data_IF_443918938920
#
_entry.id   IF_443918938920
#
_cell.length_a   1.000
_cell.length_b   1.000
_cell.length_c   1.000
_cell.angle_alpha   90.00
_cell.angle_beta   90.00
_cell.angle_gamma   90.00
#
_symmetry.space_group_name_H-M   'P 1'
#
loop_
_entity.id
_entity.type
_entity.pdbx_description
1 polymer ?
#
# COMPACT_ATOMS: atom_id res chain seq x y z
N UNK A 1 -45.29 66.49 -20.54
CA UNK A 1 -44.61 65.71 -21.53
C UNK A 1 -43.34 65.56 -20.00
N UNK A 2 -43.79 64.52 -18.95
CA UNK A 2 -42.87 64.42 -17.81
C UNK A 2 -42.22 63.01 -18.04
N UNK A 3 -40.78 63.20 -17.99
CA UNK A 3 -39.57 62.13 -17.74
C UNK A 3 -39.81 62.24 -16.19
N UNK A 4 -40.39 60.41 -16.18
CA UNK A 4 -39.93 59.58 -15.18
C UNK A 4 -38.72 59.24 -14.99
N UNK A 5 -37.85 59.37 -14.17
CA UNK A 5 -36.49 58.90 -13.76
C UNK A 5 -36.54 57.44 -13.03
N UNK A 6 -36.16 56.41 -13.60
CA UNK A 6 -36.24 55.30 -12.75
C UNK A 6 -34.74 55.18 -12.05
N UNK A 7 -34.94 55.00 -10.47
CA UNK A 7 -34.29 54.30 -9.68
C UNK A 7 -33.58 52.90 -10.08
N UNK A 8 -32.35 52.76 -10.33
CA UNK A 8 -32.00 51.27 -10.44
C UNK A 8 -31.27 51.24 -8.28
N UNK A 9 -31.68 50.38 -7.94
CA UNK A 9 -31.75 50.06 -7.35
C UNK A 9 -30.10 48.85 -6.94
N UNK A 10 -29.26 48.80 -6.55
CA UNK A 10 -27.77 47.74 -6.59
C UNK A 10 -28.65 46.82 -5.46
N UNK A 11 -28.89 45.65 -5.54
CA UNK A 11 -29.52 44.74 -4.58
C UNK A 11 -27.74 44.00 -4.23
N UNK A 12 -26.68 44.41 -3.25
CA UNK A 12 -25.61 43.80 -2.26
C UNK A 12 -26.07 42.72 -2.05
N UNK A 13 -25.67 41.26 -2.94
CA UNK A 13 -25.66 39.83 -2.11
C UNK A 13 -24.82 40.20 -1.66
N UNK A 14 -25.07 39.82 -0.05
CA UNK A 14 -23.76 39.56 1.34
C UNK A 14 -24.04 38.25 0.74
N UNK A 15 -22.62 37.42 0.76
CA UNK A 15 -22.47 36.43 -0.09
C UNK A 15 -21.55 35.98 2.26
N UNK A 16 -22.88 35.52 2.38
CA UNK A 16 -22.35 34.77 4.16
C UNK A 16 -21.30 34.24 4.21
N UNK A 17 -20.65 33.68 4.41
CA UNK A 17 -19.27 32.88 4.45
C UNK A 17 -20.07 31.91 5.47
N UNK A 18 -20.48 30.72 4.98
CA UNK A 18 -20.76 29.95 6.34
C UNK A 18 -19.54 29.30 7.03
N UNK A 19 -19.40 29.37 8.47
CA UNK A 19 -18.16 29.25 9.04
C UNK A 19 -17.91 27.71 8.40
N UNK A 20 -16.72 26.97 8.26
CA UNK A 20 -16.39 25.76 8.39
C UNK A 20 -16.76 24.58 9.33
N UNK A 21 -18.12 24.21 8.90
CA UNK A 21 -18.42 22.90 10.18
C UNK A 21 -16.70 22.16 10.54
N UNK A 22 -16.75 22.37 11.98
CA UNK A 22 -15.86 21.31 12.27
C UNK A 22 -15.62 20.21 11.78
N UNK A 23 -14.75 19.52 11.21
CA UNK A 23 -14.48 18.59 10.33
C UNK A 23 -14.89 16.82 11.44
N UNK A 24 -16.46 16.34 11.42
CA UNK A 24 -16.97 15.71 12.33
C UNK A 24 -16.02 14.47 12.34
N UNK A 25 -15.14 14.52 13.73
CA UNK A 25 -14.60 13.53 13.57
C UNK A 25 -14.65 12.24 14.19
N UNK A 26 -14.16 10.74 14.68
CA UNK A 26 -15.28 9.64 15.44
C UNK A 26 -13.96 9.98 16.04
N UNK A 27 -13.03 10.62 16.36
CA UNK A 27 -12.12 10.21 17.81
C UNK A 27 -12.48 10.17 19.19
N UNK A 28 -12.24 9.43 20.31
CA UNK A 28 -12.95 9.45 21.46
C UNK A 28 -12.33 10.47 22.04
N UNK A 29 -10.70 10.23 22.19
CA UNK A 29 -9.90 10.39 23.09
C UNK A 29 -8.77 11.91 22.32
N UNK A 30 -9.58 12.89 22.63
CA UNK A 30 -8.75 14.28 21.91
C UNK A 30 -8.33 15.11 23.74
N UNK A 31 -7.82 15.29 23.61
CA UNK A 31 -7.18 16.52 24.53
C UNK A 31 -6.98 17.85 24.21
N UNK A 32 -6.93 17.99 22.67
CA UNK A 32 -7.06 19.32 22.04
C UNK A 32 -7.97 19.61 21.00
N UNK A 33 -8.20 20.69 20.64
CA UNK A 33 -8.86 21.19 19.61
C UNK A 33 -8.08 20.64 18.02
N UNK A 34 -8.92 19.61 17.47
CA UNK A 34 -8.41 19.38 16.25
C UNK A 34 -8.55 20.38 14.97
N UNK A 35 -9.54 20.84 15.27
CA UNK A 35 -9.94 21.69 13.75
C UNK A 35 -9.16 23.12 14.18
N UNK A 36 -8.29 23.48 15.12
CA UNK A 36 -7.14 24.41 15.02
C UNK A 36 -5.66 24.15 14.66
N UNK A 37 -5.93 22.53 14.12
CA UNK A 37 -4.48 22.09 13.82
C UNK A 37 -4.58 22.29 12.29
N UNK A 38 -3.37 23.41 12.03
CA UNK A 38 -2.60 22.98 11.04
C UNK A 38 -1.11 22.76 10.81
N UNK A 39 -0.59 22.54 9.38
CA UNK A 39 0.61 22.12 9.15
C UNK A 39 1.57 23.45 9.96
N UNK A 40 0.88 24.53 9.76
CA UNK A 40 2.12 25.47 10.26
C UNK A 40 2.33 25.71 12.10
N UNK A 41 1.26 25.21 12.84
CA UNK A 41 1.37 25.53 14.01
C UNK A 41 0.96 23.91 14.70
N UNK A 42 1.53 22.77 13.61
CA UNK A 42 1.13 21.48 13.92
C UNK A 42 2.10 21.03 16.06
N UNK A 43 3.33 21.67 15.47
CA UNK A 43 4.31 21.73 16.33
C UNK A 43 3.91 22.15 17.85
N UNK A 44 3.90 23.50 17.80
CA UNK A 44 3.08 24.38 18.67
C UNK A 44 1.95 23.68 19.70
N UNK A 45 1.10 22.99 18.26
CA UNK A 45 -0.33 22.79 19.66
C UNK A 45 0.13 21.27 19.87
N UNK A 46 1.04 20.37 19.12
CA UNK A 46 1.00 18.90 19.22
C UNK A 46 1.94 18.39 20.17
N UNK A 47 2.56 19.40 20.25
CA UNK A 47 3.67 18.75 21.32
C UNK A 47 3.78 18.74 22.28
N UNK A 48 3.55 20.08 23.25
CA UNK A 48 2.96 19.57 24.81
C UNK A 48 2.06 18.67 24.93
N UNK A 49 0.56 18.54 24.29
CA UNK A 49 -0.02 17.45 24.95
C UNK A 49 0.89 16.50 24.17
N UNK A 50 1.38 15.65 23.07
CA UNK A 50 1.63 14.69 23.49
C UNK A 50 3.39 14.15 23.99
N UNK A 51 3.88 15.17 24.84
CA UNK A 51 4.66 15.47 26.09
C UNK A 51 3.87 14.96 27.55
N UNK A 52 2.38 15.25 27.69
CA UNK A 52 1.59 15.71 28.67
C UNK A 52 1.26 13.83 28.82
N UNK A 53 0.72 13.24 27.78
CA UNK A 53 0.44 11.83 27.09
C UNK A 53 1.39 10.86 27.85
N UNK A 54 2.87 11.25 27.11
CA UNK A 54 4.34 10.62 27.65
C UNK A 54 4.43 9.43 27.30
N UNK A 55 3.66 8.44 26.31
CA UNK A 55 3.93 7.45 25.31
C UNK A 55 3.16 7.44 24.60
N UNK A 56 3.47 6.20 23.77
CA UNK A 56 2.35 5.73 22.38
C UNK A 56 2.38 4.31 22.15
N UNK A 57 1.84 3.66 21.91
CA UNK A 57 1.57 2.03 21.82
C UNK A 57 1.63 2.01 20.15
N UNK A 58 2.35 1.28 19.19
CA UNK A 58 2.53 1.25 18.13
C UNK A 58 2.20 -0.30 17.81
N UNK A 59 1.46 -0.74 16.83
CA UNK A 59 1.38 -2.31 16.08
C UNK A 59 1.83 -2.26 14.73
N UNK A 60 2.44 -3.45 14.42
CA UNK A 60 3.25 -3.43 13.30
C UNK A 60 3.01 -5.20 12.86
N UNK A 61 2.10 -5.08 11.40
CA UNK A 61 1.36 -6.16 11.07
C UNK A 61 2.70 -6.93 10.48
N UNK A 62 3.45 -6.17 9.93
CA UNK A 62 4.38 -6.98 8.58
C UNK A 62 5.90 -7.10 9.88
N UNK A 63 6.28 -8.32 9.96
CA UNK A 63 7.34 -8.51 11.04
C UNK A 63 8.57 -8.15 10.24
N UNK A 64 8.48 -8.49 8.66
CA UNK A 64 9.99 -7.82 7.89
C UNK A 64 10.05 -6.40 7.98
N UNK A 65 9.45 -5.34 8.79
CA UNK A 65 9.54 -3.97 8.66
C UNK A 65 9.92 -3.65 10.44
N UNK A 66 10.41 -4.91 11.87
CA UNK A 66 10.47 -4.54 12.56
C UNK A 66 11.39 -3.85 13.12
N UNK A 67 12.96 -3.90 12.15
CA UNK A 67 13.97 -2.90 12.28
C UNK A 67 13.72 -2.16 11.70
N UNK A 68 12.35 -1.57 10.69
CA UNK A 68 12.48 0.38 10.37
C UNK A 68 11.72 0.36 11.55
N UNK A 69 10.64 0.05 11.95
CA UNK A 69 9.94 0.63 13.27
C UNK A 69 10.85 1.17 13.90
N UNK A 70 11.66 -0.26 14.65
CA UNK A 70 12.29 -0.06 15.68
C UNK A 70 13.32 1.07 15.32
N UNK A 71 13.99 1.48 14.54
CA UNK A 71 14.45 3.02 14.00
C UNK A 71 13.74 3.70 14.20
N UNK A 72 12.78 4.02 13.05
CA UNK A 72 11.80 4.81 13.81
C UNK A 72 11.28 5.73 15.36
N UNK A 73 11.18 4.64 16.27
CA UNK A 73 10.68 4.68 17.44
C UNK A 73 11.91 5.06 18.46
N UNK A 74 13.27 4.42 17.97
CA UNK A 74 14.76 5.31 18.06
C UNK A 74 14.67 6.43 18.55
N UNK A 75 14.83 7.25 17.05
CA UNK A 75 14.59 8.32 16.47
C UNK A 75 13.42 9.07 17.64
N UNK A 76 12.85 8.53 17.53
CA UNK A 76 11.26 9.01 18.33
C UNK A 76 11.29 9.77 19.35
N UNK A 77 12.01 8.65 20.32
CA UNK A 77 11.94 8.52 21.70
C UNK A 77 12.97 9.58 21.90
N UNK A 78 14.16 9.70 21.35
CA UNK A 78 15.53 10.46 21.19
C UNK A 78 15.25 11.99 20.84
N UNK A 79 14.27 12.23 20.18
CA UNK A 79 13.99 13.94 19.52
C UNK A 79 12.93 14.20 20.90
N UNK A 80 11.85 13.68 21.52
CA UNK A 80 10.81 14.21 22.03
C UNK A 80 10.55 13.62 23.69
N UNK A 81 11.55 12.35 23.80
CA UNK A 81 11.38 11.77 25.08
C UNK A 81 9.88 11.37 25.38
N UNK A 82 9.27 11.22 24.72
CA UNK A 82 7.98 10.03 25.06
C UNK A 82 8.07 8.85 24.13
N UNK A 83 7.95 7.68 25.57
CA UNK A 83 8.37 6.53 25.32
C UNK A 83 6.93 5.36 24.31
N UNK A 84 7.70 4.40 23.40
CA UNK A 84 6.84 3.53 22.32
C UNK A 84 6.96 2.59 22.96
N UNK A 85 5.50 2.08 22.91
CA UNK A 85 5.54 0.87 23.36
C UNK A 85 4.83 0.09 22.09
N UNK A 86 6.05 -0.98 21.40
CA UNK A 86 6.42 -1.43 19.95
C UNK A 86 5.57 -2.64 20.11
N UNK A 87 4.85 -3.36 19.32
CA UNK A 87 4.51 -4.66 19.05
C UNK A 87 4.00 -4.95 18.05
N UNK A 88 5.17 -6.61 17.36
CA UNK A 88 4.51 -7.11 16.46
C UNK A 88 3.21 -7.64 16.37
N UNK A 89 2.36 -7.70 15.77
CA UNK A 89 0.96 -8.13 15.58
C UNK A 89 0.61 -9.40 14.12
N UNK A 90 -0.50 -10.12 14.64
CA UNK A 90 -0.76 -10.86 13.32
C UNK A 90 -2.09 -9.70 12.46
N UNK A 91 -1.73 -9.55 11.16
CA UNK A 91 -2.76 -8.19 10.79
C UNK A 91 -4.01 -8.71 11.03
N UNK A 92 -4.77 -9.84 10.46
CA UNK A 92 -5.92 -10.42 10.51
C UNK A 92 -6.59 -10.59 11.96
N UNK A 93 -6.02 -10.50 13.24
CA UNK A 93 -6.33 -10.76 13.95
C UNK A 93 -6.46 -9.53 14.92
N UNK A 94 -5.20 -8.41 14.77
CA UNK A 94 -5.61 -7.09 14.85
C UNK A 94 -6.60 -6.15 14.61
N UNK A 95 -6.80 -6.38 13.07
CA UNK A 95 -8.59 -5.81 12.60
C UNK A 95 -9.11 -6.37 13.45
N UNK A 96 -9.54 -7.89 13.71
CA UNK A 96 -10.83 -8.36 14.62
C UNK A 96 -10.67 -7.41 15.87
N UNK A 97 -9.60 -7.69 16.58
CA UNK A 97 -9.49 -7.30 17.88
C UNK A 97 -10.02 -5.26 18.03
N UNK A 98 -9.49 -4.86 16.62
CA UNK A 98 -9.48 -3.74 16.77
C UNK A 98 -11.15 -3.26 16.35
N UNK A 99 -11.79 -4.12 15.78
CA UNK A 99 -13.31 -3.63 15.33
C UNK A 99 -14.27 -4.03 16.79
N UNK A 100 -13.52 -5.31 17.29
CA UNK A 100 -14.09 -6.05 18.63
C UNK A 100 -14.30 -4.64 20.04
N UNK A 101 -13.15 -3.81 19.88
CA UNK A 101 -12.82 -2.65 20.73
C UNK A 101 -13.53 -2.10 20.15
N UNK A 102 -13.57 -1.16 19.10
CA UNK A 102 -14.36 -0.30 18.59
C UNK A 102 -16.04 -0.54 18.65
N UNK A 103 -16.64 -1.50 18.22
CA UNK A 103 -17.67 -1.71 18.71
C UNK A 103 -18.61 -2.03 20.07
N UNK A 104 -17.35 -2.65 20.59
CA UNK A 104 -17.91 -2.34 22.39
C UNK A 104 -17.50 -0.66 22.96
N UNK A 105 -17.12 0.08 22.04
CA UNK A 105 -17.08 1.92 22.69
C UNK A 105 -15.73 1.59 23.67
N UNK A 106 -14.99 0.63 23.68
CA UNK A 106 -13.62 0.53 24.19
C UNK A 106 -12.28 1.59 23.84
N UNK A 107 -11.25 1.25 24.54
CA UNK A 107 -9.94 2.01 24.63
C UNK A 107 -9.94 1.20 23.37
N UNK A 108 -9.04 1.61 22.42
CA UNK A 108 -8.54 1.01 21.65
C UNK A 108 -6.71 0.63 21.98
N UNK A 109 -6.71 -0.74 22.12
CA UNK A 109 -4.69 -1.13 22.86
C UNK A 109 -3.73 -0.22 21.85
N UNK A 110 -3.99 -0.02 20.93
CA UNK A 110 -3.02 1.17 19.89
C UNK A 110 -2.95 2.38 19.41
N UNK A 111 -2.24 3.34 19.30
CA UNK A 111 -2.68 4.57 19.14
C UNK A 111 -1.87 4.86 17.41
N UNK A 112 -1.06 4.06 16.92
CA UNK A 112 -0.74 3.89 15.93
C UNK A 112 -0.78 2.44 15.35
N UNK A 113 -1.42 1.99 14.36
CA UNK A 113 -1.24 0.76 13.44
C UNK A 113 -1.08 1.16 12.30
N UNK A 114 0.46 0.74 11.62
CA UNK A 114 0.87 -0.08 10.57
C UNK A 114 0.20 -1.21 10.25
N UNK A 115 -0.74 -1.04 9.08
CA UNK A 115 -1.47 -2.07 8.50
C UNK A 115 -1.20 -2.43 6.98
N UNK A 116 -1.61 -3.26 6.46
CA UNK A 116 -1.79 -3.93 5.19
C UNK A 116 -2.48 -2.25 4.49
N UNK A 117 -2.24 -2.40 3.38
CA UNK A 117 -3.70 -1.07 2.76
C UNK A 117 -4.73 -1.58 2.07
N UNK A 118 -4.54 -3.16 1.69
CA UNK A 118 -6.03 -3.47 1.64
C UNK A 118 -7.02 -4.02 2.45
N UNK A 119 -6.49 -3.52 3.81
CA UNK A 119 -7.40 -3.71 4.90
C UNK A 119 -8.61 -2.61 5.15
N UNK A 120 -8.39 -1.39 4.67
CA UNK A 120 -8.78 0.21 4.64
C UNK A 120 -10.32 -0.25 4.54
N UNK A 121 -11.28 -0.79 3.25
CA UNK A 121 -12.32 -1.16 3.47
C UNK A 121 -13.21 -1.43 4.26
N UNK A 122 -12.50 -2.56 5.42
CA UNK A 122 -13.16 -2.78 6.57
C UNK A 122 -12.70 -2.75 7.47
N UNK A 123 -11.59 -1.95 7.51
CA UNK A 123 -11.33 -1.21 8.91
C UNK A 123 -12.20 0.79 8.72
N UNK A 124 -12.26 0.53 7.54
CA UNK A 124 -12.83 2.14 7.40
C UNK A 124 -14.30 1.88 7.90
N UNK A 125 -15.32 1.15 6.86
CA UNK A 125 -16.90 0.49 7.26
C UNK A 125 -16.97 0.05 8.86
N UNK A 126 -16.31 -0.28 9.68
CA UNK A 126 -16.39 -1.13 10.90
C UNK A 126 -15.81 0.52 11.72
N UNK A 127 -15.57 1.44 11.33
CA UNK A 127 -15.64 2.75 12.34
C UNK A 127 -13.91 2.70 12.74
N UNK A 128 -13.38 2.11 12.37
CA UNK A 128 -11.83 1.97 13.32
C UNK A 128 -11.06 3.15 12.86
N UNK A 129 -10.72 3.13 12.05
CA UNK A 129 -10.06 4.09 10.86
C UNK A 129 -10.63 5.69 12.10
N UNK A 130 -9.46 6.09 12.36
CA UNK A 130 -9.73 7.36 12.99
C UNK A 130 -10.04 8.66 11.92
N UNK A 131 -11.00 9.47 11.34
CA UNK A 131 -11.31 10.44 11.12
C UNK A 131 -10.53 11.24 11.31
N UNK A 132 -9.09 11.78 10.65
CA UNK A 132 -8.36 12.89 10.95
C UNK A 132 -7.76 12.62 9.79
N UNK A 133 -7.67 14.22 8.94
CA UNK A 133 -6.93 14.38 7.70
C UNK A 133 -5.34 14.45 7.62
N UNK A 134 -4.76 13.53 7.99
CA UNK A 134 -3.38 13.34 8.59
C UNK A 134 -2.57 13.83 7.47
N UNK A 135 -2.79 13.70 5.79
CA UNK A 135 -2.38 14.16 4.97
C UNK A 135 -2.58 15.76 4.20
N UNK A 136 -3.58 16.43 5.15
CA UNK A 136 -3.68 17.97 5.39
C UNK A 136 -2.86 18.89 6.64
N UNK A 137 -3.11 18.09 7.50
CA UNK A 137 -2.57 18.43 9.15
C UNK A 137 -0.82 18.02 9.31
N UNK A 138 -0.34 16.82 8.84
CA UNK A 138 1.17 16.40 9.42
C UNK A 138 2.08 17.36 8.59
N UNK A 139 3.17 18.43 8.93
CA UNK A 139 3.85 18.91 8.27
C UNK A 139 5.19 18.60 7.22
N UNK A 140 5.22 16.96 7.98
CA UNK A 140 6.10 15.97 6.99
C UNK A 140 5.81 15.24 5.76
N UNK A 141 4.28 16.04 5.21
CA UNK A 141 3.23 15.79 4.32
C UNK A 141 3.20 16.65 3.41
N UNK A 142 3.61 17.49 3.12
CA UNK A 142 4.00 18.54 2.14
C UNK A 142 4.28 18.30 0.56
N UNK A 143 5.44 17.17 0.96
CA UNK A 143 5.49 16.34 -0.79
C UNK A 143 5.07 14.92 -0.42
N UNK A 144 4.22 14.68 -0.05
CA UNK A 144 3.04 13.26 0.04
C UNK A 144 2.56 13.48 -1.60
N UNK A 145 2.38 12.27 -2.19
CA UNK A 145 1.55 12.26 -3.45
C UNK A 145 0.22 12.31 -3.25
N UNK A 146 -0.20 13.47 -4.63
CA UNK A 146 -1.09 13.60 -4.09
C UNK A 146 -2.27 12.88 -4.54
N UNK A 147 -2.58 11.57 -5.67
CA UNK A 147 -3.63 10.91 -5.39
C UNK A 147 -3.37 9.95 -3.84
N UNK A 148 -2.26 9.82 -3.71
CA UNK A 148 -2.23 8.89 -2.27
C UNK A 148 -2.63 9.81 -1.24
N UNK A 149 -3.10 10.62 -1.37
CA UNK A 149 -3.41 12.03 -0.14
C UNK A 149 -4.57 11.51 -0.84
N UNK A 150 -5.47 11.63 -1.04
CA UNK A 150 -7.15 11.80 -1.20
C UNK A 150 -7.39 10.03 -1.28
N UNK A 151 -6.66 8.91 -1.56
CA UNK A 151 -7.39 7.62 -2.32
C UNK A 151 -6.17 6.72 -1.61
N UNK A 152 -6.70 5.59 -1.45
CA UNK A 152 -5.89 4.04 -1.00
C UNK A 152 -6.65 2.84 -1.91
N UNK A 153 -5.83 2.87 -3.55
CA UNK A 153 -6.05 1.94 -4.10
C UNK A 153 -7.27 2.13 -4.76
N UNK A 154 -8.05 3.51 -4.95
CA UNK A 154 -9.20 4.02 -5.79
C UNK A 154 -9.83 4.33 -4.70
N UNK A 155 -9.91 3.69 -2.73
CA UNK A 155 -11.60 3.77 -2.20
C UNK A 155 -10.70 5.49 -1.52
N UNK A 156 -11.96 6.65 -1.63
CA UNK A 156 -11.44 7.43 -0.91
C UNK A 156 -11.46 7.43 0.76
N UNK A 157 -10.37 8.39 1.43
CA UNK A 157 -9.73 7.80 2.95
C UNK A 157 -9.85 9.51 3.20
N UNK A 158 -10.13 10.35 2.73
CA UNK A 158 -10.30 11.95 3.29
C UNK A 158 -9.03 12.10 4.15
N UNK A 159 -7.79 11.59 3.64
CA UNK A 159 -6.19 11.85 4.46
C UNK A 159 -6.44 10.85 6.02
N UNK A 160 -6.83 10.00 6.21
CA UNK A 160 -7.06 9.26 7.03
C UNK A 160 -6.59 8.25 7.28
N UNK A 161 -5.97 7.60 6.13
CA UNK A 161 -5.39 6.37 5.93
C UNK A 161 -3.99 6.67 4.97
N UNK A 162 -2.88 7.48 4.89
CA UNK A 162 -1.89 7.25 4.24
C UNK A 162 -0.66 6.29 4.08
N UNK A 163 -0.39 5.96 3.04
CA UNK A 163 0.25 4.99 2.56
C UNK A 163 1.81 5.45 3.28
N UNK A 164 2.18 4.77 4.16
CA UNK A 164 3.76 4.92 4.79
C UNK A 164 5.32 4.29 4.05
N UNK A 165 4.30 3.09 3.17
CA UNK A 165 5.48 2.16 2.33
C UNK A 165 4.86 2.03 0.85
N UNK A 166 5.66 2.05 0.12
CA UNK A 166 5.13 1.26 -1.04
C UNK A 166 6.03 0.32 -1.58
N UNK A 167 5.18 -0.58 -1.68
CA UNK A 167 5.94 -1.85 -2.79
C UNK A 167 5.38 -2.24 -3.94
N UNK A 168 6.09 -3.29 -4.82
CA UNK A 168 6.05 -3.08 -6.45
C UNK A 168 6.14 -4.86 -6.66
N UNK A 169 4.80 -6.03 -6.93
CA UNK A 169 5.30 -6.82 -7.55
C UNK A 169 6.13 -6.90 -8.66
N UNK A 170 6.57 -7.67 -9.17
CA UNK A 170 8.23 -7.66 -9.97
C UNK A 170 8.27 -9.43 -10.58
N UNK A 171 8.43 -9.62 -11.77
CA UNK A 171 9.49 -11.01 -12.23
C UNK A 171 11.14 -10.55 -11.32
N UNK A 172 11.62 -11.47 -10.19
CA UNK A 172 12.55 -11.72 -10.16
C UNK A 172 13.45 -13.21 -10.62
N UNK A 173 14.55 -13.03 -10.84
CA UNK A 173 15.34 -14.18 -11.72
C UNK A 173 16.97 -13.70 -11.30
N UNK A 174 17.46 -14.88 -11.46
CA UNK A 174 18.59 -15.21 -11.23
C UNK A 174 19.89 -14.46 -12.69
N UNK A 175 20.27 -13.73 -12.77
CA UNK A 175 21.35 -13.46 -14.25
C UNK A 175 22.59 -14.45 -14.38
N UNK A 176 22.40 -15.31 -13.45
CA UNK A 176 23.58 -15.91 -14.54
C UNK A 176 23.13 -17.37 -15.12
N UNK A 177 21.42 -17.75 -15.01
CA UNK A 177 20.64 -18.40 -15.52
C UNK A 177 19.99 -17.94 -17.11
N UNK A 178 19.23 -16.36 -16.07
CA UNK A 178 18.44 -15.55 -17.53
C UNK A 178 19.43 -14.86 -18.07
N UNK A 179 19.76 -14.72 -18.85
CA UNK A 179 20.52 -13.04 -19.33
C UNK A 179 19.16 -12.17 -20.39
N UNK A 180 20.09 -10.69 -20.17
CA UNK A 180 19.58 -10.00 -20.24
C UNK A 180 18.15 -10.12 -21.79
N UNK A 181 19.36 -10.56 -22.54
CA UNK A 181 18.68 -10.78 -24.10
C UNK A 181 17.48 -11.96 -24.44
N UNK A 182 17.66 -12.95 -23.23
CA UNK A 182 16.40 -13.82 -22.73
C UNK A 182 15.17 -13.34 -21.50
N UNK A 183 15.02 -11.98 -21.40
CA UNK A 183 14.64 -11.07 -20.29
C UNK A 183 12.73 -11.53 -21.18
N UNK A 184 11.82 -11.97 -20.67
CA UNK A 184 10.46 -11.86 -21.32
C UNK A 184 10.17 -9.99 -20.98
N UNK A 185 9.55 -9.53 -21.97
CA UNK A 185 9.24 -7.91 -21.81
C UNK A 185 7.32 -7.82 -21.74
N UNK A 186 6.89 -8.65 -21.65
CA UNK A 186 5.46 -9.06 -21.85
C UNK A 186 4.84 -10.40 -21.31
N UNK A 187 3.96 -10.64 -20.99
CA UNK A 187 3.22 -11.76 -20.63
C UNK A 187 2.80 -13.06 -21.39
N UNK A 188 2.93 -12.38 -23.28
CA UNK A 188 3.01 -13.36 -23.87
C UNK A 188 4.66 -14.27 -23.86
N UNK A 189 5.52 -13.01 -23.83
CA UNK A 189 6.89 -13.79 -23.76
C UNK A 189 7.20 -14.55 -22.54
N UNK A 190 6.78 -14.24 -21.40
CA UNK A 190 6.39 -14.90 -20.20
C UNK A 190 6.57 -16.70 -20.13
N UNK A 191 5.16 -16.61 -21.08
CA UNK A 191 4.41 -17.77 -20.81
C UNK A 191 5.74 -18.72 -22.35
N UNK A 192 6.12 -17.78 -22.98
CA UNK A 192 6.85 -18.44 -24.55
C UNK A 192 8.68 -19.29 -23.55
N UNK A 193 8.81 -17.69 -22.42
CA UNK A 193 10.11 -18.64 -21.77
C UNK A 193 9.76 -19.59 -21.42
N UNK A 194 8.63 -19.85 -20.80
CA UNK A 194 8.32 -20.44 -19.56
C UNK A 194 8.21 -21.97 -20.20
N UNK A 195 7.76 -22.00 -21.81
CA UNK A 195 7.43 -23.28 -22.38
C UNK A 195 9.06 -23.34 -22.68
N UNK A 196 9.59 -22.78 -23.11
CA UNK A 196 11.42 -23.38 -23.51
C UNK A 196 12.08 -23.64 -22.13
N UNK A 197 11.61 -23.11 -21.08
CA UNK A 197 12.27 -23.38 -19.51
C UNK A 197 11.46 -23.98 -18.63
N UNK A 198 10.42 -25.27 -18.91
CA UNK A 198 9.63 -26.14 -18.30
C UNK A 198 10.19 -26.12 -16.96
N UNK A 199 9.27 -25.95 -16.05
CA UNK A 199 9.29 -25.67 -14.40
C UNK A 199 10.48 -24.93 -13.55
N UNK A 200 10.96 -24.06 -14.84
CA UNK A 200 12.04 -23.03 -14.39
C UNK A 200 11.76 -21.40 -14.17
N UNK A 201 10.34 -21.23 -14.10
CA UNK A 201 9.36 -19.99 -13.71
C UNK A 201 8.50 -20.58 -12.31
N UNK A 202 8.38 -19.76 -11.68
CA UNK A 202 7.56 -19.80 -10.26
C UNK A 202 6.20 -18.85 -10.25
N UNK A 203 5.23 -19.86 -9.93
CA UNK A 203 4.40 -18.76 -10.37
C UNK A 203 3.63 -18.66 -8.21
N UNK A 204 3.83 -17.55 -7.68
CA UNK A 204 3.32 -17.35 -6.78
C UNK A 204 1.83 -18.18 -6.57
N UNK A 205 1.36 -18.59 -5.83
CA UNK A 205 0.12 -19.20 -5.69
C UNK A 205 -1.12 -18.07 -5.39
N UNK A 206 -1.72 -17.44 -5.97
CA UNK A 206 -2.43 -16.16 -5.38
C UNK A 206 -3.23 -16.26 -3.60
N UNK A 207 -3.53 -17.22 -3.37
CA UNK A 207 -4.25 -17.80 -1.75
C UNK A 207 -2.80 -17.75 -0.80
N UNK A 208 -1.91 -17.68 -1.34
CA UNK A 208 -0.85 -17.91 -0.17
C UNK A 208 0.15 -17.05 -0.48
N UNK A 209 -0.01 -15.51 -1.38
CA UNK A 209 0.92 -14.65 -1.14
C UNK A 209 0.68 -13.56 -2.32
N UNK A 210 1.06 -12.40 -1.60
CA UNK A 210 0.48 -11.22 -2.62
C UNK A 210 1.09 -10.78 -3.98
N UNK A 211 2.11 -11.35 -4.20
CA UNK A 211 2.65 -11.74 -5.28
C UNK A 211 2.12 -12.10 -6.17
N UNK A 212 1.28 -13.36 -6.02
CA UNK A 212 0.68 -13.87 -7.07
C UNK A 212 -1.12 -13.30 -6.77
N UNK A 213 -1.49 -12.65 -6.09
CA UNK A 213 -2.75 -11.66 -6.10
C UNK A 213 -2.33 -10.59 -7.02
N UNK A 214 -0.97 -9.96 -6.98
CA UNK A 214 -0.83 -8.94 -8.21
C UNK A 214 -0.24 -9.04 -9.23
N UNK A 215 0.07 -10.53 -9.47
CA UNK A 215 0.17 -11.10 -10.56
C UNK A 215 -0.91 -11.60 -11.35
N UNK A 216 -1.87 -12.04 -11.03
CA UNK A 216 -3.33 -12.52 -11.62
C UNK A 216 -3.82 -10.84 -11.52
N UNK A 217 -4.23 -9.98 -11.07
CA UNK A 217 -4.54 -8.47 -11.36
C UNK A 217 -3.73 -8.13 -12.38
N UNK A 218 -2.24 -7.77 -12.71
CA UNK A 218 -1.33 -7.66 -13.49
C UNK A 218 -2.19 -8.39 -15.31
N UNK A 219 -2.18 -9.45 -14.60
CA UNK A 219 -2.66 -10.73 -16.14
C UNK A 219 -4.01 -9.76 -16.82
N UNK A 220 -4.84 -9.76 -15.70
CA UNK A 220 -6.12 -9.26 -16.00
C UNK A 220 -6.09 -8.09 -16.51
N UNK A 221 -5.48 -6.88 -16.32
CA UNK A 221 -5.39 -5.60 -16.38
C UNK A 221 -4.46 -5.92 -18.29
N UNK A 222 -3.68 -6.42 -18.11
CA UNK A 222 -3.40 -6.96 -19.60
C UNK A 222 -3.67 -7.28 -20.97
N UNK A 223 -4.82 -8.32 -20.18
CA UNK A 223 -5.52 -8.85 -21.43
C UNK A 223 -6.94 -8.49 -21.98
N UNK A 224 -7.57 -8.05 -20.70
CA UNK A 224 -8.78 -7.12 -20.91
C UNK A 224 -8.97 -6.03 -21.31
N UNK A 225 -10.07 -5.63 -22.28
CA UNK A 225 -9.82 -4.35 -23.23
C UNK A 225 -11.56 -4.13 -22.53
N UNK A 226 -11.79 -2.66 -22.90
CA UNK A 226 -13.13 -2.31 -23.62
C UNK A 226 -13.37 -1.89 -21.89
N UNK A 227 -14.72 -2.40 -22.08
CA UNK A 227 -15.79 -2.63 -20.78
C UNK A 227 -15.22 -3.59 -19.40
N UNK A 228 -15.13 -4.85 -19.89
CA UNK A 228 -14.05 -5.71 -19.35
C UNK A 228 -13.02 -5.14 -18.45
N UNK A 229 -11.70 -4.44 -19.13
CA UNK A 229 -10.82 -3.58 -18.84
C UNK A 229 -11.58 -2.54 -17.79
N UNK A 230 -12.22 -1.81 -17.64
CA UNK A 230 -12.90 -1.02 -17.29
C UNK A 230 -13.34 -1.52 -15.74
N UNK A 231 -14.01 -2.76 -15.64
CA UNK A 231 -14.46 -2.86 -14.21
C UNK A 231 -13.56 -3.94 -13.46
N UNK A 232 -12.30 -3.79 -14.04
CA UNK A 232 -11.35 -4.16 -12.88
C UNK A 232 -10.78 -3.01 -11.87
N UNK A 233 -10.94 -1.75 -12.46
CA UNK A 233 -11.10 -0.35 -12.06
C UNK A 233 -12.02 0.19 -11.16
N UNK A 234 -13.28 -0.85 -11.41
CA UNK A 234 -14.77 -0.09 -10.92
C UNK A 234 -14.58 0.08 -9.41
N UNK A 235 -14.30 0.74 -8.51
CA UNK A 235 -14.12 1.13 -7.18
C UNK A 235 -15.17 0.75 -6.35
N UNK A 236 -16.41 1.16 -6.84
CA UNK A 236 -17.62 1.26 -6.34
C UNK A 236 -18.14 -0.10 -6.03
N UNK A 237 -17.63 -1.35 -6.64
CA UNK A 237 -17.73 -3.02 -6.02
C UNK A 237 -17.62 -2.86 -4.82
N UNK A 238 -18.59 -3.15 -4.25
CA UNK A 238 -18.08 -4.29 -2.78
C UNK A 238 -17.45 -5.66 -3.45
N UNK A 239 -16.53 -6.25 -2.48
CA UNK A 239 -15.42 -7.42 -2.48
C UNK A 239 -17.31 -8.36 -3.07
N UNK A 240 -18.02 -8.60 -2.58
CA UNK A 240 -18.48 -9.61 -3.14
C UNK A 240 -19.32 -9.51 -4.34
N UNK A 241 -19.55 -8.54 -4.75
CA UNK A 241 -19.95 -7.99 -6.26
C UNK A 241 -18.37 -8.07 -7.21
N UNK A 242 -17.54 -8.00 -6.44
CA UNK A 242 -16.06 -8.46 -7.21
C UNK A 242 -16.00 -9.90 -7.52
N UNK A 243 -16.34 -11.06 -6.61
CA UNK A 243 -16.56 -12.21 -6.39
C UNK A 243 -17.50 -12.87 -7.30
N UNK A 244 -18.13 -12.25 -7.29
CA UNK A 244 -19.76 -12.79 -8.49
C UNK A 244 -19.23 -12.05 -9.78
N UNK A 245 -18.75 -11.54 -10.22
CA UNK A 245 -18.28 -10.73 -11.27
C UNK A 245 -17.20 -11.62 -12.07
N UNK A 246 -16.23 -11.97 -11.20
CA UNK A 246 -15.06 -12.40 -11.30
C UNK A 246 -15.52 -14.33 -11.35
N UNK A 247 -16.47 -14.62 -10.31
CA UNK A 247 -17.31 -16.20 -11.07
C UNK A 247 -17.94 -16.29 -12.08
N UNK A 248 -18.79 -15.42 -12.97
CA UNK A 248 -19.40 -15.54 -13.89
C UNK A 248 -19.33 -14.51 -14.74
N UNK A 249 -18.62 -13.61 -15.02
CA UNK A 249 -18.21 -12.78 -16.34
C UNK A 249 -17.38 -14.17 -17.22
N UNK A 250 -17.52 -13.98 -19.05
CA UNK A 250 -17.15 -14.71 -19.48
C UNK A 250 -15.76 -13.20 -20.07
N UNK A 251 -15.96 -12.07 -19.81
CA UNK A 251 -14.39 -11.05 -19.60
C UNK A 251 -13.26 -11.98 -19.32
N UNK A 252 -13.16 -12.52 -18.33
CA UNK A 252 -11.60 -13.25 -17.97
C UNK A 252 -11.53 -14.98 -18.63
N UNK A 253 -12.26 -15.56 -19.26
CA UNK A 253 -11.98 -16.38 -20.42
C UNK A 253 -10.44 -16.24 -20.97
N UNK A 254 -10.37 -14.43 -21.52
CA UNK A 254 -8.40 -14.75 -21.86
C UNK A 254 -7.36 -14.90 -20.45
N UNK A 255 -8.13 -14.54 -19.20
CA UNK A 255 -7.19 -14.68 -18.30
C UNK A 255 -6.75 -16.35 -17.72
N UNK A 256 -8.20 -16.70 -17.47
CA UNK A 256 -8.17 -18.37 -17.43
C UNK A 256 -7.36 -19.10 -18.48
N UNK A 257 -7.54 -18.73 -19.52
CA UNK A 257 -6.61 -19.29 -20.77
C UNK A 257 -4.95 -19.22 -20.72
N UNK A 258 -4.91 -18.09 -20.34
CA UNK A 258 -3.59 -17.92 -19.74
C UNK A 258 -2.76 -19.08 -18.63
N UNK A 259 -3.70 -18.74 -17.77
CA UNK A 259 -3.23 -19.35 -16.56
C UNK A 259 -2.98 -20.67 -16.39
N UNK A 260 -4.39 -21.35 -17.74
CA UNK A 260 -4.23 -22.97 -18.17
C UNK A 260 -2.44 -23.27 -18.83
N UNK A 261 -2.54 -22.52 -19.30
CA UNK A 261 -1.22 -22.79 -20.91
C UNK A 261 0.21 -22.21 -19.25
N UNK A 262 0.15 -21.53 -18.64
CA UNK A 262 1.25 -20.64 -18.16
C UNK A 262 1.58 -22.22 -16.45
N UNK A 263 0.54 -22.47 -16.07
CA UNK A 263 0.58 -23.44 -14.94
C UNK A 263 0.98 -25.11 -15.57
N UNK A 264 1.12 -25.31 -16.99
CA UNK A 264 1.49 -26.60 -17.44
C UNK A 264 3.36 -26.98 -17.59
N UNK A 265 3.24 -25.19 -17.24
CA UNK A 265 5.11 -25.11 -18.04
C UNK A 265 5.97 -24.89 -16.58
N UNK A 266 4.65 -24.37 -15.74
CA UNK A 266 5.52 -23.30 -14.64
C UNK A 266 5.40 -23.83 -13.08
N UNK A 267 6.01 -23.88 -12.10
CA UNK A 267 6.34 -24.29 -10.87
C UNK A 267 5.12 -23.66 -9.81
N UNK A 268 4.14 -23.96 -9.90
CA UNK A 268 2.85 -23.32 -7.98
C UNK A 268 3.76 -23.62 -7.07
N UNK A 269 3.80 -21.86 -6.16
CA UNK A 269 5.09 -21.56 -5.22
C UNK A 269 3.51 -21.34 -4.18
N UNK A 270 4.20 -21.81 -2.70
CA UNK A 270 3.32 -21.56 -1.91
C UNK A 270 3.91 -20.22 -1.14
N UNK A 271 3.60 -19.20 -1.50
CA UNK A 271 4.18 -17.74 -0.97
C UNK A 271 5.12 -17.07 -1.74
N UNK A 272 5.23 -16.00 -1.21
CA UNK A 272 6.48 -14.92 -1.56
C UNK A 272 7.57 -15.74 -1.11
N UNK A 273 7.85 -15.80 -0.14
CA UNK A 273 9.53 -16.65 0.44
C UNK A 273 9.41 -17.80 -0.43
N UNK A 274 8.51 -19.12 -0.46
CA UNK A 274 8.82 -19.69 -1.01
C UNK A 274 9.67 -19.65 -2.75
N UNK A 275 8.78 -18.95 -3.16
CA UNK A 275 9.54 -18.72 -4.84
C UNK A 275 10.84 -18.25 -4.44
N UNK A 276 11.21 -17.08 -4.02
CA UNK A 276 12.72 -16.70 -3.21
C UNK A 276 13.54 -17.90 -3.11
N UNK A 277 13.59 -18.59 -2.21
CA UNK A 277 13.90 -19.64 -1.45
C UNK A 277 14.25 -20.76 -2.79
N UNK A 278 13.37 -20.92 -3.60
CA UNK A 278 13.98 -22.01 -4.68
C UNK A 278 14.52 -21.57 -5.92
N UNK A 279 14.49 -20.23 -5.79
CA UNK A 279 15.53 -19.05 -7.11
C UNK A 279 17.32 -19.65 -6.42
N UNK A 280 17.43 -19.25 -4.99
CA UNK A 280 18.14 -19.52 -4.10
C UNK A 280 18.65 -20.74 -4.78
N UNK A 281 18.03 -21.71 -4.57
CA UNK A 281 18.41 -22.99 -4.18
C UNK A 281 18.43 -23.46 -5.71
N UNK A 282 18.40 -22.83 -6.63
CA UNK A 282 18.60 -23.19 -8.65
C UNK A 282 17.59 -23.93 -8.79
N UNK A 283 16.27 -24.32 -7.76
CA UNK A 283 15.32 -25.13 -8.81
C UNK A 283 14.50 -24.54 -9.56
N UNK A 284 14.55 -22.73 -9.65
CA UNK A 284 13.72 -21.76 -9.95
C UNK A 284 14.59 -21.50 -10.65
N UNK A 285 14.53 -20.56 -11.83
CA UNK A 285 15.45 -19.56 -12.57
C UNK A 285 14.70 -18.10 -12.90
N UNK A 286 13.69 -18.22 -12.57
CA UNK A 286 12.59 -16.84 -12.10
C UNK A 286 10.99 -16.97 -11.80
N UNK A 287 10.79 -15.96 -11.33
CA UNK A 287 9.59 -16.27 -10.43
C UNK A 287 8.30 -14.85 -10.47
N UNK A 288 7.74 -15.05 -9.77
CA UNK A 288 6.77 -13.97 -9.60
C UNK A 288 7.17 -13.46 -7.72
N UNK A 289 7.66 -11.96 -7.34
CA UNK A 289 8.21 -11.66 -6.42
C UNK A 289 7.43 -10.31 -6.04
N UNK A 290 7.65 -9.78 -4.49
CA UNK A 290 7.72 -8.67 -4.00
C UNK A 290 9.14 -7.90 -3.81
N UNK A 291 9.09 -7.06 -4.53
CA UNK A 291 10.35 -6.19 -4.35
C UNK A 291 11.00 -5.69 -3.41
N UNK A 292 10.44 -5.06 -2.17
CA UNK A 292 10.81 -5.00 -1.04
C UNK A 292 11.27 -6.02 -0.15
N UNK A 293 11.17 -7.32 -0.67
CA UNK A 293 11.32 -8.71 0.31
C UNK A 293 12.85 -8.90 0.25
N UNK A 294 13.51 -8.91 -1.23
CA UNK A 294 14.45 -9.31 -2.07
C UNK A 294 15.57 -8.79 -1.08
N UNK A 295 15.77 -7.03 -0.60
CA UNK A 295 16.86 -6.53 0.00
C UNK A 295 16.86 -7.30 1.72
N UNK A 296 15.84 -7.44 2.18
CA UNK A 296 15.65 -8.73 3.21
C UNK A 296 16.14 -10.11 2.97
N UNK A 297 16.41 -10.62 2.13
CA UNK A 297 16.65 -12.05 1.39
C UNK A 297 18.37 -11.63 0.91
N UNK A 298 18.22 -10.86 0.49
CA UNK A 298 20.00 -10.66 0.46
C UNK A 298 20.69 -10.13 1.26
N UNK A 299 20.03 -9.75 2.21
CA UNK A 299 20.69 -8.76 3.66
C UNK A 299 20.96 -9.92 4.44
N UNK A 300 20.34 -11.18 4.39
CA UNK A 300 20.62 -12.45 4.98
C UNK A 300 21.43 -13.48 3.94
N UNK A 301 21.75 -13.31 3.04
CA UNK A 301 22.39 -14.37 2.25
C UNK A 301 21.47 -15.40 1.37
N UNK A 302 20.33 -14.86 1.54
CA UNK A 302 19.22 -16.28 1.38
C UNK A 302 18.74 -15.89 -0.41
N UNK A 303 19.70 -15.22 -0.93
CA UNK A 303 19.64 -14.77 -2.50
C UNK A 303 21.25 -14.95 -3.26
N UNK A 304 21.52 -14.90 -4.22
CA UNK A 304 22.69 -14.59 -4.69
C UNK A 304 22.89 -13.74 -5.38
N UNK A 305 23.95 -12.85 -5.66
CA UNK A 305 24.21 -11.40 -5.95
C UNK A 305 24.19 -11.11 -7.33
N UNK A 306 23.85 -12.41 -8.21
CA UNK A 306 23.24 -12.47 -9.49
C UNK A 306 21.50 -12.45 -9.62
N UNK A 307 20.84 -12.27 -8.25
CA UNK A 307 19.38 -11.95 -8.33
C UNK A 307 19.29 -10.42 -8.74
N UNK A 308 18.23 -10.45 -9.52
CA UNK A 308 17.80 -9.19 -10.65
C UNK A 308 16.02 -9.00 -10.40
N UNK A 309 15.92 -7.82 -10.66
CA UNK A 309 14.41 -7.62 -10.76
C UNK A 309 13.91 -6.90 -11.96
N UNK A 310 12.92 -7.64 -12.66
CA UNK A 310 12.38 -6.65 -14.06
C UNK A 310 10.53 -6.49 -13.84
N UNK A 311 10.32 -5.76 -14.96
CA UNK A 311 9.05 -5.32 -15.05
C UNK A 311 8.30 -5.52 -16.26
N UNK A 312 7.57 -6.49 -16.73
CA UNK A 312 6.33 -6.41 -18.24
C UNK A 312 6.13 -5.48 -18.53
N UNK A 313 6.09 -5.04 -19.55
CA UNK A 313 5.48 -3.92 -20.62
C UNK A 313 4.16 -3.97 -20.20
N UNK A 314 2.93 -2.76 -20.14
CA UNK A 314 1.81 -3.05 -19.83
C UNK A 314 2.08 -2.96 -17.96
N UNK A 315 3.15 -2.82 -17.58
CA UNK A 315 2.95 -2.55 -15.84
C UNK A 315 2.30 -4.02 -14.98
N UNK A 316 2.94 -3.91 -14.17
CA UNK A 316 2.83 -4.81 -12.73
C UNK A 316 2.17 -4.03 -11.60
N UNK A 317 1.32 -4.65 -11.10
CA UNK A 317 0.38 -4.23 -9.74
C UNK A 317 0.80 -3.83 -8.79
N UNK A 318 1.61 -3.23 -8.01
CA UNK A 318 1.96 -2.37 -7.00
C UNK A 318 0.92 -2.46 -5.67
N UNK A 319 1.26 -2.30 -4.41
CA UNK A 319 0.59 -1.99 -3.44
C UNK A 319 1.45 -1.24 -2.06
N UNK A 320 0.98 -1.41 -1.30
CA UNK A 320 1.62 0.09 -0.12
C UNK A 320 0.94 -0.56 1.43
N UNK A 321 1.11 0.03 2.26
CA UNK A 321 1.05 -0.27 4.02
C UNK A 321 1.00 1.34 4.69
N UNK A 322 -0.19 1.11 5.03
CA UNK A 322 -0.90 2.53 5.60
C UNK A 322 -0.01 2.60 7.07
N UNK A 323 -0.41 4.08 7.73
CA UNK A 323 -0.11 4.34 8.80
C UNK A 323 -0.93 5.12 9.67
N UNK A 324 -1.96 5.11 10.46
CA UNK A 324 -2.95 5.40 10.82
C UNK A 324 -3.45 5.56 12.25
N UNK A 325 -4.25 6.65 12.59
CA UNK A 325 -4.86 6.63 14.14
C UNK A 325 -6.49 5.85 14.24
N UNK A 326 -5.86 4.96 15.18
CA UNK A 326 -7.52 4.56 15.70
C UNK A 326 -8.49 5.46 16.04
N UNK A 327 -9.52 5.35 16.25
CA UNK A 327 -10.49 6.19 15.99
C UNK A 327 -10.88 6.00 17.77
N UNK A 328 -10.96 5.30 18.71
CA UNK A 328 -10.78 4.87 20.18
C UNK A 328 -9.22 4.66 20.84
N UNK A 329 -8.14 5.90 19.75
CA UNK A 329 -6.59 5.59 20.33
C UNK A 329 -6.69 6.65 21.57
N UNK A 330 -5.74 6.45 22.61
CA UNK A 330 -5.83 6.93 23.77
C UNK A 330 -5.01 7.81 23.96
N UNK A 331 -3.84 7.95 22.97
CA UNK A 331 -2.46 9.10 23.19
C UNK A 331 -2.20 9.42 21.46
N UNK A 332 -3.30 10.51 21.42
CA UNK A 332 -3.94 10.81 19.79
C UNK A 332 -2.67 11.84 19.51
N UNK A 333 -2.34 12.23 20.18
CA UNK A 333 -1.46 13.92 20.18
C UNK A 333 -0.10 12.99 19.94
N UNK A 334 0.47 11.91 20.54
CA UNK A 334 1.93 11.40 20.60
C UNK A 334 2.12 10.53 18.85
N UNK A 335 0.63 9.95 18.73
CA UNK A 335 0.52 9.21 17.46
C UNK A 335 0.92 10.23 16.83
N UNK A 336 -0.02 11.21 16.21
CA UNK A 336 0.14 11.98 15.22
C UNK A 336 1.64 12.16 15.17
N UNK A 337 2.12 12.72 15.96
CA UNK A 337 4.00 12.94 16.13
C UNK A 337 4.65 12.31 15.83
N UNK A 338 4.68 10.70 16.23
CA UNK A 338 4.99 9.48 15.49
C UNK A 338 4.98 9.62 13.97
N UNK A 339 3.68 9.42 13.88
CA UNK A 339 3.16 9.73 12.58
C UNK A 339 3.63 10.27 11.57
N UNK A 340 4.13 11.76 12.16
CA UNK A 340 4.57 13.00 11.23
C UNK A 340 5.87 12.19 10.92
N UNK A 341 6.73 12.18 12.01
CA UNK A 341 7.96 11.68 11.83
C UNK A 341 8.19 10.45 11.12
N UNK A 342 7.24 9.42 10.88
CA UNK A 342 7.12 8.31 9.69
C UNK A 342 7.59 9.07 8.45
N UNK A 343 6.78 9.79 8.22
CA UNK A 343 6.61 10.25 6.51
C UNK A 343 8.08 12.23 6.39
N UNK A 344 8.75 11.91 7.59
CA UNK A 344 10.09 12.92 7.36
C UNK A 344 10.98 12.21 6.52
N UNK A 345 11.43 13.13 5.19
CA UNK A 345 12.31 13.12 4.48
C UNK A 345 13.59 12.09 4.97
N UNK A 346 14.02 12.72 5.88
CA UNK A 346 15.11 12.04 6.45
C UNK A 346 14.59 10.22 6.70
N UNK A 347 13.77 9.78 7.35
CA UNK A 347 13.21 8.59 8.30
C UNK A 347 12.80 7.98 6.52
N UNK A 348 12.44 8.41 5.46
CA UNK A 348 11.74 8.06 4.33
C UNK A 348 13.13 7.99 3.14
N UNK A 349 13.98 8.66 3.55
CA UNK A 349 15.26 8.30 2.77
C UNK A 349 15.84 7.09 2.88
N UNK A 350 15.76 7.26 4.63
CA UNK A 350 16.91 5.69 5.33
C UNK A 350 15.68 4.60 5.33
N UNK A 351 14.89 4.53 5.00
CA UNK A 351 13.72 3.49 4.36
C UNK A 351 14.18 2.89 3.45
N UNK A 352 14.29 3.61 2.67
CA UNK A 352 14.83 3.40 1.13
C UNK A 352 15.80 2.67 0.70
N UNK A 353 16.83 4.16 1.71
CA UNK A 353 18.41 2.82 1.17
C UNK A 353 19.00 1.29 2.37
N UNK A 354 17.78 1.66 3.53
CA UNK A 354 18.43 0.28 4.14
C UNK A 354 17.54 -0.87 3.93
N UNK A 355 16.22 -0.21 3.17
CA UNK A 355 15.17 -1.75 3.06
C UNK A 355 14.68 -1.59 1.23
N UNK A 356 14.92 -0.87 0.38
CA UNK A 356 14.20 -0.63 -0.69
C UNK A 356 13.14 -0.55 -0.64
N UNK A 357 12.30 -0.09 0.58
CA UNK A 357 11.22 0.74 1.00
C UNK A 357 10.60 1.84 0.25
N UNK A 358 9.68 2.02 -0.65
CA UNK A 358 9.63 3.02 -1.42
C UNK A 358 9.15 3.71 -0.76
N UNK A 359 9.11 4.81 -1.08
CA UNK A 359 8.44 6.12 -0.64
C UNK A 359 7.24 6.55 -1.33
N UNK A 360 6.08 7.11 -0.51
CA UNK A 360 4.76 7.71 -0.83
C UNK A 360 5.52 9.44 -1.42
N UNK A 361 6.66 9.85 -0.84
CA UNK A 361 7.42 11.35 -0.76
C UNK A 361 7.37 11.26 -2.24
N UNK A 362 7.21 12.79 -3.25
CA UNK A 362 7.55 12.91 -4.67
C UNK A 362 9.14 13.91 -4.63
N UNK A 363 9.78 14.27 -3.50
CA UNK A 363 10.58 14.75 -3.53
C UNK A 363 11.98 13.62 -2.66
N UNK A 364 11.55 12.41 -3.07
CA UNK A 364 12.63 10.96 -3.20
C UNK A 364 13.05 10.53 -3.96
N UNK A 365 14.64 10.37 -4.12
CA UNK A 365 14.83 9.95 -5.82
C UNK A 365 15.67 8.45 -5.50
N UNK A 366 15.55 7.39 -6.26
CA UNK A 366 16.50 6.36 -6.22
C UNK A 366 17.70 6.35 -6.50
N UNK A 367 18.39 7.37 -6.58
CA UNK A 367 19.69 7.94 -6.75
C UNK A 367 20.27 8.00 -5.09
N UNK A 368 19.16 8.02 -4.16
CA UNK A 368 19.55 7.46 -2.68
C UNK A 368 19.88 6.57 -2.19
N UNK A 369 19.66 5.00 -2.87
CA UNK A 369 20.15 4.20 -3.23
C UNK A 369 21.68 3.77 -3.34
N UNK A 370 22.41 3.13 -2.24
CA UNK A 370 23.63 2.98 -2.55
C UNK A 370 24.03 1.92 -4.65
N UNK A 371 24.95 2.15 -4.86
CA UNK A 371 25.25 1.14 -5.83
C UNK A 371 25.43 -0.02 -6.08
N UNK A 372 25.13 -0.48 -4.96
CA UNK A 372 25.24 -1.77 -4.60
C UNK A 372 23.89 -2.70 -4.19
N UNK A 373 22.99 -1.58 -3.83
CA UNK A 373 21.41 -1.97 -3.23
C UNK A 373 20.93 -1.85 -4.79
N UNK A 374 21.01 -0.73 -5.89
CA UNK A 374 20.50 -0.64 -7.07
C UNK A 374 20.61 -1.14 -7.79
N UNK A 375 21.51 -2.40 -7.88
CA UNK A 375 21.43 -3.05 -9.24
C UNK A 375 19.93 -4.58 -8.69
N UNK A 376 19.59 -4.43 -7.39
CA UNK A 376 18.91 -5.18 -6.99
C UNK A 376 17.40 -4.79 -6.69
N UNK A 377 17.28 -3.43 -7.34
CA UNK A 377 16.14 -3.48 -7.22
C UNK A 377 15.48 -2.17 -8.52
N UNK A 378 14.06 -2.41 -8.77
CA UNK A 378 13.50 -1.86 -9.82
C UNK A 378 14.05 0.03 -10.48
N UNK A 379 14.85 -0.01 -11.57
CA UNK A 379 14.97 1.98 -11.23
C UNK A 379 13.07 2.19 -11.61
N UNK A 380 12.61 3.47 -10.73
CA UNK A 380 11.53 4.50 -11.61
C UNK A 380 11.14 4.10 -12.71
N UNK A 381 12.19 4.51 -13.75
CA UNK A 381 11.88 4.82 -14.84
C UNK A 381 11.73 3.70 -15.93
N UNK A 382 11.51 2.25 -15.88
CA UNK A 382 11.52 1.39 -16.18
C UNK A 382 10.28 0.88 -17.24
N UNK A 383 9.27 0.89 -16.32
CA UNK A 383 7.91 -0.04 -16.88
C UNK A 383 6.91 0.58 -15.94
N UNK A 384 6.00 1.15 -16.76
CA UNK A 384 4.88 1.39 -15.64
C UNK A 384 4.33 0.35 -14.38
N UNK A 385 4.56 1.62 -13.30
CA UNK A 385 3.75 1.01 -12.16
C UNK A 385 2.04 1.46 -11.60
N UNK A 386 1.26 0.05 -11.78
CA UNK A 386 -0.14 0.33 -11.41
C UNK A 386 -0.49 0.58 -9.66
N UNK A 387 0.71 0.58 -8.84
CA UNK A 387 0.43 0.82 -7.40
C UNK A 387 -0.69 1.65 -7.29
N UNK A 388 -0.87 2.70 -7.78
CA UNK A 388 -1.99 3.66 -7.61
C UNK A 388 -3.44 3.34 -8.09
N UNK A 389 -3.44 2.29 -9.05
CA UNK A 389 -4.71 2.20 -9.70
C UNK A 389 -5.13 0.41 -9.09
N UNK A 390 -4.59 0.07 -8.35
CA UNK A 390 -4.56 -1.46 -7.81
C UNK A 390 -5.86 -1.28 -6.84
N UNK A 391 -6.50 -2.37 -7.53
CA UNK A 391 -8.22 -2.76 -6.43
C UNK A 391 -7.81 -3.68 -5.90
N UNK A 392 -7.80 -4.20 -4.69
CA UNK A 392 -7.24 -5.17 -4.30
C UNK A 392 -8.55 -6.26 -3.80
N UNK A 393 -9.87 -6.01 -3.35
CA UNK A 393 -10.78 -6.31 -3.25
C UNK A 393 -11.20 -6.96 -4.98
N UNK A 394 -10.77 -6.19 -6.29
CA UNK A 394 -11.04 -7.50 -7.17
C UNK A 394 -9.68 -8.38 -7.43
N UNK A 395 -8.47 -8.16 -7.14
CA UNK A 395 -7.51 -8.65 -7.27
C UNK A 395 -7.45 -10.47 -6.01
N UNK A 396 -8.35 -10.22 -4.61
CA UNK A 396 -8.51 -11.41 -3.99
C UNK A 396 -9.98 -12.34 -4.80
N UNK A 397 -10.96 -11.03 -5.24
CA UNK A 397 -12.12 -11.88 -5.97
C UNK A 397 -11.33 -12.92 -7.40
N UNK A 398 -10.42 -12.21 -8.27
CA UNK A 398 -9.93 -12.57 -9.47
C UNK A 398 -8.61 -14.29 -8.93
N UNK A 399 -8.55 -14.45 -7.41
CA UNK A 399 -7.89 -15.36 -6.93
C UNK A 399 -8.41 -16.37 -6.88
N UNK A 400 -9.50 -16.02 -6.00
CA UNK A 400 -10.78 -17.22 -5.86
C UNK A 400 -11.19 -17.80 -7.02
N UNK A 401 -11.89 -16.98 -8.20
CA UNK A 401 -12.39 -17.54 -9.01
C UNK A 401 -10.68 -18.30 -9.73
N UNK A 402 -9.77 -17.82 -9.95
CA UNK A 402 -9.04 -19.09 -10.56
C UNK A 402 -8.62 -20.09 -9.55
N UNK A 403 -8.82 -20.37 -8.37
CA UNK A 403 -8.90 -21.55 -7.86
C UNK A 403 -10.06 -22.50 -8.33
N UNK A 404 -11.26 -22.18 -8.46
CA UNK A 404 -12.26 -22.33 -9.03
C UNK A 404 -12.43 -22.73 -10.57
N UNK A 405 -11.82 -21.89 -11.15
CA UNK A 405 -11.95 -21.89 -12.91
C UNK A 405 -10.64 -22.70 -13.44
N UNK A 406 -9.77 -22.81 -12.84
CA UNK A 406 -8.94 -23.51 -13.41
C UNK A 406 -7.66 -24.58 -12.36
N UNK A 407 -7.67 -24.08 -11.10
CA UNK A 407 -6.89 -25.36 -10.45
C UNK A 407 -7.53 -26.37 -9.60
N UNK A 408 -8.98 -26.60 -9.67
CA UNK A 408 -9.63 -27.34 -8.78
C UNK A 408 -10.41 -28.07 -10.26
N UNK A 409 -9.83 -28.06 -11.74
CA UNK A 409 -10.38 -28.66 -12.83
C UNK A 409 -9.59 -29.44 -13.42
#
# INVERSE_FOLDING_TARGET
MTMKRLAIGALILATATLPARAADTNLKNLDFDLSKVSRDNFYDVIVPVAKAEGTVTMYNFAGSFGDTWKELTTRFEAKYGIKVNYTDVVGDQANQQLIAVQKAGQDAPVDVYFAGGGGYPLLSSTGVVGKIALTKILPNMDHYDPVLAETVFGKPHGGAFPLVHLNQTAIGYDSAFVKDTDLPRNFDDLLAWAEKNPKRLGVTLPSKGGSGSGFIYSVALNYLKGDCRAKLTDYSLSLEQAEDWAMTSDCLEPVWDYYRKLLKVSELTNGNADTLNLINNQQLYMGTVWEDQVITFLANKQLPDSFRLTLLEGGQVGSGDAIFVPANAKHVAAALLLIDMAFSKDFQTWKLEHKASRSPRTDISDDLISAETRVHVLPNSVYPRLSATAFWDMATALSEALNEKVLNQ
#
